data_IF_927864328528
#
_entry.id   IF_927864328528
#
_cell.length_a   1.000
_cell.length_b   1.000
_cell.length_c   1.000
_cell.angle_alpha   90.00
_cell.angle_beta   90.00
_cell.angle_gamma   90.00
#
_symmetry.space_group_name_H-M   'P 1'
#
loop_
_entity.id
_entity.type
_entity.pdbx_description
1 polymer ?
#
# COMPACT_ATOMS: atom_id res chain seq x y z
N UNK A 1 6.34 20.83 -22.99
CA UNK A 1 6.37 19.59 -21.28
C UNK A 1 5.28 19.29 -21.60
N UNK A 2 4.97 17.75 -21.76
CA UNK A 2 3.51 17.32 -21.17
C UNK A 2 3.54 17.27 -20.44
N UNK A 3 2.59 17.71 -20.12
CA UNK A 3 1.50 17.98 -18.78
C UNK A 3 0.85 17.11 -18.29
N UNK A 4 1.85 16.19 -17.28
CA UNK A 4 1.62 14.99 -16.85
C UNK A 4 0.55 14.77 -15.70
N UNK A 5 -0.12 16.26 -14.84
CA UNK A 5 -0.85 15.97 -14.25
C UNK A 5 -2.06 17.50 -14.52
N UNK A 6 -2.65 17.86 -14.03
CA UNK A 6 -3.52 18.91 -14.46
C UNK A 6 -3.01 19.99 -13.54
N UNK A 7 -3.21 21.17 -13.27
CA UNK A 7 -2.79 22.20 -11.93
C UNK A 7 -3.78 21.78 -10.46
N UNK A 8 -5.11 21.21 -10.88
CA UNK A 8 -5.54 20.76 -9.87
C UNK A 8 -5.09 19.74 -9.12
N UNK A 9 -4.68 18.85 -9.84
CA UNK A 9 -3.59 17.54 -9.43
C UNK A 9 -2.36 17.70 -8.58
N UNK A 10 -1.84 18.99 -9.16
CA UNK A 10 -0.47 19.42 -8.63
C UNK A 10 -0.92 19.89 -7.74
N UNK A 11 -1.79 20.91 -7.01
CA UNK A 11 -2.37 21.61 -5.87
C UNK A 11 -2.50 20.67 -4.98
N UNK A 12 -3.40 19.01 -5.15
CA UNK A 12 -3.35 17.99 -4.38
C UNK A 12 -2.32 17.74 -3.89
N UNK A 13 -1.39 17.03 -4.66
CA UNK A 13 -0.37 16.96 -4.45
C UNK A 13 0.90 17.49 -3.18
N UNK A 14 0.83 19.07 -3.95
CA UNK A 14 1.40 19.84 -3.12
C UNK A 14 1.33 20.38 -1.57
N UNK A 15 -0.41 20.11 -1.16
CA UNK A 15 -1.02 20.07 -0.03
C UNK A 15 -0.97 19.21 0.60
N UNK A 16 -0.48 17.60 0.23
CA UNK A 16 0.12 16.71 0.46
C UNK A 16 1.25 16.60 1.27
N UNK A 17 2.24 17.39 0.30
CA UNK A 17 3.35 17.54 0.73
C UNK A 17 3.60 18.22 2.14
N UNK A 18 3.34 19.69 1.94
CA UNK A 18 3.06 20.57 3.04
C UNK A 18 2.67 19.90 4.44
N UNK A 19 1.91 19.19 4.84
CA UNK A 19 1.12 18.44 5.55
C UNK A 19 1.93 17.47 6.10
N UNK A 20 3.05 17.12 5.53
CA UNK A 20 4.26 16.09 6.10
C UNK A 20 5.62 16.47 5.73
N UNK A 21 5.61 17.72 5.40
CA UNK A 21 7.04 18.43 5.10
C UNK A 21 6.84 19.30 5.94
N UNK A 22 6.06 20.13 6.72
CA UNK A 22 5.92 21.01 7.42
C UNK A 22 7.22 21.97 8.03
N UNK A 23 8.52 21.23 8.00
CA UNK A 23 9.55 21.95 8.19
C UNK A 23 10.85 22.10 7.37
N UNK A 24 10.19 21.02 6.11
CA UNK A 24 11.13 20.94 5.21
C UNK A 24 11.07 21.32 3.67
N UNK A 25 11.80 21.62 2.90
CA UNK A 25 12.15 21.65 1.44
C UNK A 25 11.43 19.97 1.10
N UNK A 26 12.09 19.62 1.58
CA UNK A 26 12.38 17.39 0.78
C UNK A 26 11.94 16.72 1.94
N UNK A 27 11.17 15.29 1.74
CA UNK A 27 10.76 14.65 1.94
C UNK A 27 12.16 13.60 3.20
N UNK A 28 11.78 13.27 4.21
CA UNK A 28 13.52 13.68 5.48
C UNK A 28 13.36 11.80 5.28
N UNK A 29 11.71 11.27 5.13
CA UNK A 29 12.39 9.56 5.35
C UNK A 29 11.03 9.01 4.48
N UNK A 30 11.14 7.81 4.17
CA UNK A 30 10.30 6.45 3.95
C UNK A 30 8.81 6.58 4.11
N UNK A 31 8.85 6.89 5.41
CA UNK A 31 7.60 7.29 6.19
C UNK A 31 7.40 8.39 5.82
N UNK A 32 7.47 9.26 5.65
CA UNK A 32 6.74 10.30 5.14
C UNK A 32 6.73 10.06 3.60
N UNK A 33 7.39 10.00 2.93
CA UNK A 33 6.71 9.35 1.28
C UNK A 33 5.88 8.50 1.94
N UNK A 34 5.98 7.27 2.43
CA UNK A 34 4.22 6.47 2.63
C UNK A 34 3.16 7.47 2.81
N UNK A 35 3.21 8.18 4.21
CA UNK A 35 2.33 9.04 4.30
C UNK A 35 1.46 9.89 3.47
N UNK A 36 2.25 10.63 2.36
CA UNK A 36 2.16 11.22 1.02
C UNK A 36 1.09 10.46 0.35
N UNK A 37 2.08 9.79 -0.14
CA UNK A 37 1.40 8.71 -1.29
C UNK A 37 -0.02 7.97 -0.84
N UNK A 38 0.04 7.49 0.48
CA UNK A 38 -1.01 7.01 0.84
C UNK A 38 -2.45 7.77 1.25
N UNK A 39 -2.11 9.14 1.61
CA UNK A 39 -2.75 10.20 2.11
C UNK A 39 -3.70 10.69 -0.13
N UNK A 40 -2.69 10.37 -0.57
CA UNK A 40 -3.19 10.59 -2.32
C UNK A 40 -4.43 9.29 -3.22
N UNK A 41 -4.38 8.17 -1.37
CA UNK A 41 -4.69 6.80 -2.73
C UNK A 41 -3.88 5.98 -3.16
N UNK A 42 -2.62 6.88 -3.49
CA UNK A 42 -1.49 5.72 -3.92
C UNK A 42 -1.47 4.64 -2.77
N UNK A 43 -0.86 3.27 -3.21
CA UNK A 43 -0.92 2.01 -2.30
C UNK A 43 0.78 2.21 -2.48
N UNK A 44 1.49 1.95 -1.37
CA UNK A 44 2.64 2.23 -1.63
C UNK A 44 3.25 0.81 -0.47
N UNK A 45 4.48 0.15 -0.69
CA UNK A 45 4.47 -1.14 0.41
C UNK A 45 5.67 -0.10 0.94
N UNK A 46 6.17 -0.81 2.20
CA UNK A 46 7.12 -0.10 3.13
C UNK A 46 8.54 -0.31 2.20
N UNK A 47 8.72 -1.52 1.57
CA UNK A 47 9.82 -2.22 0.56
C UNK A 47 9.99 -0.95 -0.53
N UNK A 48 8.55 -0.51 -1.23
CA UNK A 48 9.22 0.02 -2.46
C UNK A 48 9.50 1.87 -1.88
N UNK A 49 8.55 1.96 -1.04
CA UNK A 49 9.20 3.42 -0.14
C UNK A 49 10.42 3.55 0.12
N UNK A 50 11.54 2.80 0.35
CA UNK A 50 12.59 2.39 0.78
C UNK A 50 13.37 2.40 -0.38
N UNK A 51 12.98 1.86 -1.46
CA UNK A 51 13.87 1.98 -2.74
C UNK A 51 14.07 3.86 -3.37
N UNK A 52 13.57 3.96 -3.28
CA UNK A 52 13.06 5.56 -3.41
C UNK A 52 14.18 6.50 -2.85
N UNK A 53 14.21 6.04 -1.40
CA UNK A 53 15.85 6.76 -1.02
C UNK A 53 16.93 6.03 -1.07
N UNK A 54 16.81 5.01 -1.14
CA UNK A 54 18.35 3.77 -1.38
C UNK A 54 19.18 4.26 -2.58
N UNK A 55 17.92 4.51 -3.55
CA UNK A 55 18.50 4.63 -5.22
C UNK A 55 18.52 6.49 -5.54
N UNK A 56 18.63 7.17 -4.57
CA UNK A 56 18.57 8.46 -4.57
C UNK A 56 19.63 8.82 -4.51
N UNK A 57 19.77 9.73 -5.43
CA UNK A 57 21.59 10.34 -5.52
C UNK A 57 21.19 12.25 -5.23
N UNK A 58 19.82 12.53 -5.04
CA UNK A 58 19.67 13.78 -3.92
C UNK A 58 18.45 13.68 -3.09
N UNK A 59 18.10 14.43 -1.96
CA UNK A 59 16.86 14.15 -1.27
C UNK A 59 15.88 14.48 -2.61
N UNK A 60 14.43 13.89 -1.83
CA UNK A 60 13.25 13.99 -2.62
C UNK A 60 12.58 15.40 -2.06
N UNK A 61 12.88 16.04 -3.26
CA UNK A 61 11.85 17.38 -3.28
C UNK A 61 10.56 17.07 -4.01
N UNK A 62 9.52 18.27 -4.40
CA UNK A 62 8.59 18.36 -4.67
C UNK A 62 8.27 17.71 -6.17
N UNK A 63 9.37 18.31 -7.18
CA UNK A 63 9.73 17.41 -8.22
C UNK A 63 9.85 16.37 -8.36
N UNK A 64 10.71 15.59 -6.94
CA UNK A 64 11.14 14.25 -7.59
C UNK A 64 9.83 13.47 -7.13
N UNK A 65 8.68 14.12 -5.92
CA UNK A 65 7.87 13.27 -5.78
C UNK A 65 6.79 13.34 -6.66
N UNK A 66 6.89 14.36 -7.46
CA UNK A 66 5.77 14.58 -9.06
C UNK A 66 5.76 13.00 -9.89
N UNK A 67 7.59 12.83 -9.71
CA UNK A 67 7.88 11.38 -10.56
C UNK A 67 7.02 10.37 -10.23
N UNK A 68 7.61 10.21 -8.42
CA UNK A 68 7.50 9.02 -8.03
C UNK A 68 5.67 8.87 -8.17
N UNK A 69 5.08 10.13 -7.43
CA UNK A 69 3.26 10.01 -7.97
C UNK A 69 2.86 9.14 -9.43
N UNK A 70 3.47 9.69 -10.08
CA UNK A 70 3.28 9.31 -12.01
C UNK A 70 3.70 7.77 -11.89
N UNK A 71 5.29 7.32 -11.62
CA UNK A 71 4.91 6.20 -11.63
C UNK A 71 4.69 5.19 -11.05
N UNK A 72 4.01 5.65 -9.79
CA UNK A 72 3.07 4.68 -9.26
C UNK A 72 2.14 4.56 -9.42
N UNK A 73 1.18 5.54 -10.06
CA UNK A 73 0.08 5.83 -11.01
C UNK A 73 0.10 4.97 -12.29
N UNK A 74 1.00 5.35 -12.70
CA UNK A 74 1.00 4.63 -13.89
C UNK A 74 1.04 2.88 -14.16
N UNK A 75 1.69 2.74 -13.20
CA UNK A 75 2.35 1.00 -12.80
C UNK A 75 0.74 0.39 -11.87
N UNK A 76 -0.02 0.99 -11.23
CA UNK A 76 -0.62 0.66 -10.20
C UNK A 76 -1.49 -0.66 -10.98
N UNK A 77 -1.56 -1.71 -10.34
CA UNK A 77 -2.63 -2.73 -10.65
C UNK A 77 -3.21 -2.88 -9.42
N UNK A 78 -4.88 -3.03 -9.78
CA UNK A 78 -5.36 -2.96 -8.79
C UNK A 78 -5.19 -3.31 -7.50
N UNK A 79 -5.17 -2.59 -6.12
CA UNK A 79 -4.62 -3.01 -4.82
C UNK A 79 -5.69 -4.39 -4.51
N UNK A 80 -6.55 -5.00 -4.88
CA UNK A 80 -7.25 -6.28 -4.76
C UNK A 80 -6.73 -7.07 -5.66
N UNK A 81 -6.26 -7.10 -6.73
CA UNK A 81 -5.38 -7.74 -7.58
C UNK A 81 -4.22 -8.34 -6.97
N UNK A 82 -3.53 -7.48 -6.51
CA UNK A 82 -2.12 -7.11 -5.87
C UNK A 82 -2.30 -8.41 -4.71
N UNK A 83 -2.95 -8.49 -4.27
CA UNK A 83 -3.38 -8.82 -2.46
C UNK A 83 -4.26 -10.42 -2.65
N UNK A 84 -4.33 -10.15 -4.03
CA UNK A 84 -5.23 -11.80 -4.49
C UNK A 84 -3.94 -12.92 -4.89
N UNK A 85 -3.20 -11.99 -5.71
CA UNK A 85 -2.25 -12.23 -7.09
C UNK A 85 -1.20 -13.08 -5.64
N UNK A 86 -1.02 -11.93 -4.35
CA UNK A 86 -0.14 -12.81 -3.59
C UNK A 86 -0.38 -13.47 -2.49
N UNK A 87 -2.19 -13.75 -2.45
CA UNK A 87 -2.53 -14.70 -1.32
C UNK A 87 -2.51 -16.26 -2.44
N UNK A 88 -2.52 -16.17 -3.63
CA UNK A 88 -2.77 -16.97 -4.64
C UNK A 88 -1.49 -17.99 -3.91
N UNK A 89 -0.19 -16.99 -4.93
CA UNK A 89 0.84 -17.88 -5.00
C UNK A 89 1.24 -17.97 -3.43
N UNK A 90 0.80 -17.73 -2.42
CA UNK A 90 1.39 -18.02 -0.86
C UNK A 90 0.38 -19.20 -0.81
N UNK A 91 -0.76 -19.59 -1.06
CA UNK A 91 -1.59 -20.77 -0.76
C UNK A 91 -1.00 -21.99 -1.67
N UNK A 92 -0.56 -21.75 -2.91
CA UNK A 92 -0.02 -22.89 -3.49
C UNK A 92 -1.17 -23.76 -4.73
N UNK A 93 -2.31 -22.59 -4.50
CA UNK A 93 -3.52 -23.03 -5.57
C UNK A 93 -4.47 -23.55 -4.97
N UNK A 94 -4.79 -23.28 -3.34
CA UNK A 94 -6.31 -23.58 -2.30
C UNK A 94 -6.24 -22.41 -2.37
N UNK A 95 -7.87 -22.62 -2.60
CA UNK A 95 -8.96 -21.61 -2.38
C UNK A 95 -9.30 -21.28 -1.01
N UNK A 96 -9.16 -22.57 0.05
CA UNK A 96 -9.53 -21.77 1.39
C UNK A 96 -8.12 -21.14 2.24
N UNK A 97 -8.44 -20.42 2.87
CA UNK A 97 -7.38 -19.33 3.65
C UNK A 97 -7.74 -19.99 5.03
N UNK A 98 -6.64 -20.79 5.65
CA UNK A 98 -6.29 -20.78 6.96
C UNK A 98 -5.66 -19.92 7.96
N UNK A 99 -5.90 -19.53 8.88
CA UNK A 99 -5.85 -18.92 9.93
C UNK A 99 -3.98 -18.41 9.96
N UNK A 100 -3.65 -19.53 9.90
CA UNK A 100 -2.09 -19.68 10.07
C UNK A 100 -1.54 -18.90 8.60
N UNK A 101 -2.27 -19.32 7.66
CA UNK A 101 -1.41 -19.48 6.18
C UNK A 101 -1.35 -17.49 5.94
N UNK A 102 -2.79 -16.78 6.38
CA UNK A 102 -3.01 -15.59 6.31
C UNK A 102 -2.29 -15.16 7.16
N UNK A 103 -1.95 -15.50 8.58
CA UNK A 103 -1.10 -15.14 9.52
C UNK A 103 0.70 -15.01 8.58
N UNK A 104 0.78 -16.21 7.83
CA UNK A 104 1.99 -16.45 7.50
C UNK A 104 2.70 -15.12 6.54
N UNK A 105 1.23 -15.01 5.17
CA UNK A 105 1.66 -14.01 4.18
C UNK A 105 1.46 -12.47 4.75
N UNK A 106 0.43 -12.39 5.86
CA UNK A 106 0.58 -10.71 5.92
C UNK A 106 2.15 -10.28 7.08
N UNK A 107 2.55 -11.31 7.98
CA UNK A 107 3.89 -11.44 8.74
C UNK A 107 5.40 -11.24 7.27
N UNK A 108 4.77 -11.55 6.25
CA UNK A 108 6.15 -11.53 5.36
C UNK A 108 5.88 -10.66 4.50
N UNK A 109 5.15 -10.14 4.20
CA UNK A 109 4.62 -8.89 3.74
C UNK A 109 4.43 -7.66 3.85
N UNK A 110 4.91 -6.88 3.27
CA UNK A 110 4.62 -5.40 3.33
C UNK A 110 5.01 -4.57 4.81
N UNK A 111 4.23 -3.79 5.40
CA UNK A 111 3.82 -4.13 6.60
C UNK A 111 3.50 -5.02 7.64
N UNK A 112 4.54 -5.64 8.38
CA UNK A 112 4.27 -6.81 9.37
C UNK A 112 3.10 -6.22 10.18
N UNK A 113 2.07 -7.31 9.64
CA UNK A 113 0.86 -7.21 10.98
C UNK A 113 1.35 -7.82 12.04
N UNK A 114 1.07 -7.26 13.33
CA UNK A 114 1.15 -8.16 14.71
C UNK A 114 -0.10 -9.31 14.41
N UNK A 115 0.56 -10.67 15.31
CA UNK A 115 -0.47 -11.65 15.45
C UNK A 115 -1.75 -11.54 16.30
N UNK A 116 -2.13 -9.93 17.41
CA UNK A 116 -3.20 -10.40 17.11
C UNK A 116 -4.09 -9.18 16.16
N UNK A 117 -3.58 -8.59 15.60
CA UNK A 117 -4.38 -7.94 14.22
C UNK A 117 -4.32 -9.12 13.54
N UNK A 118 -3.79 -9.96 13.12
CA UNK A 118 -4.00 -11.13 12.11
C UNK A 118 -5.70 -11.96 12.87
N UNK A 119 -5.66 -12.16 13.97
CA UNK A 119 -6.70 -12.59 14.58
C UNK A 119 -7.99 -12.05 14.50
N UNK A 120 -7.47 -11.01 14.87
CA UNK A 120 -8.60 -9.73 15.10
C UNK A 120 -9.44 -9.56 13.18
N UNK A 121 -8.05 -9.86 12.32
CA UNK A 121 -9.13 -9.49 11.33
C UNK A 121 -9.75 -10.89 10.70
N UNK A 122 -9.09 -12.04 11.24
CA UNK A 122 -9.77 -13.82 10.70
C UNK A 122 -10.92 -13.92 11.65
N UNK A 123 -11.05 -13.61 13.35
CA UNK A 123 -12.25 -13.53 13.69
C UNK A 123 -13.18 -12.58 13.21
N UNK A 124 -13.11 -11.53 12.34
CA UNK A 124 -13.59 -10.46 11.63
C UNK A 124 -14.65 -11.52 10.62
N UNK A 125 -13.72 -12.14 9.96
CA UNK A 125 -14.61 -12.69 8.36
C UNK A 125 -14.79 -14.23 9.11
N UNK A 126 -14.39 -15.00 9.94
CA UNK A 126 -15.12 -16.18 10.42
C UNK A 126 -14.73 -16.70 12.35
N UNK A 127 -16.07 -16.19 12.61
CA UNK A 127 -16.22 -15.67 14.54
C UNK A 127 -15.87 -17.74 14.74
N UNK A 128 -16.32 -18.07 13.52
CA UNK A 128 -16.52 -19.75 14.06
C UNK A 128 -14.84 -20.55 13.73
N UNK A 129 -13.89 -19.98 12.96
CA UNK A 129 -12.48 -20.51 13.22
C UNK A 129 -12.55 -21.67 12.04
N UNK A 130 -13.50 -21.76 10.98
CA UNK A 130 -13.28 -22.53 9.68
C UNK A 130 -12.92 -21.49 8.76
N UNK A 131 -12.08 -22.28 7.63
CA UNK A 131 -10.94 -21.90 7.09
C UNK A 131 -12.08 -20.95 5.87
N UNK A 132 -11.68 -19.47 5.62
CA UNK A 132 -11.99 -18.36 4.87
C UNK A 132 -11.78 -19.08 3.49
N UNK A 133 -13.05 -18.56 2.28
CA UNK A 133 -12.72 -19.06 1.06
C UNK A 133 -11.98 -17.77 0.24
N UNK A 134 -11.11 -17.77 -0.18
CA UNK A 134 -10.02 -16.49 -1.09
C UNK A 134 -11.56 -15.76 -1.44
N UNK A 135 -12.80 -16.25 -2.35
CA UNK A 135 -13.28 -15.17 -2.53
C UNK A 135 -14.30 -14.01 -1.53
N UNK A 136 -14.65 -14.84 -0.52
CA UNK A 136 -15.03 -13.97 0.56
C UNK A 136 -14.21 -13.01 1.41
N UNK A 137 -12.68 -13.09 1.63
CA UNK A 137 -11.89 -12.39 1.88
C UNK A 137 -11.55 -11.65 1.17
N UNK A 138 -11.57 -11.61 -0.33
CA UNK A 138 -11.74 -10.76 -1.17
C UNK A 138 -12.70 -9.50 -1.24
N UNK A 139 -14.01 -10.19 -1.65
CA UNK A 139 -14.96 -9.61 -1.29
C UNK A 139 -15.69 -8.66 0.07
N UNK A 140 -14.95 -8.91 1.22
CA UNK A 140 -14.78 -8.25 2.43
C UNK A 140 -14.09 -6.96 2.28
N UNK A 141 -12.48 -7.19 1.50
CA UNK A 141 -11.99 -6.47 1.21
C UNK A 141 -12.04 -5.24 0.23
N UNK A 142 -12.84 -5.38 -0.73
CA UNK A 142 -13.83 -4.72 -1.38
C UNK A 142 -14.36 -3.77 -0.61
N UNK A 143 -15.73 -4.57 -0.12
CA UNK A 143 -16.04 -3.65 0.59
C UNK A 143 -15.82 -2.41 1.88
N UNK A 144 -14.28 -2.88 2.08
CA UNK A 144 -13.68 -1.98 2.90
C UNK A 144 -12.61 -0.58 2.21
N UNK A 145 -12.93 -0.70 1.15
CA UNK A 145 -12.46 0.22 -0.08
C UNK A 145 -13.30 0.97 -0.44
N UNK A 146 -14.58 0.56 -1.13
CA UNK A 146 -15.12 1.30 -1.59
C UNK A 146 -17.14 1.73 -0.45
#
# INVERSE_FOLDING_TARGET
QVERFSVAEIQVIREAFNLFCLTSQYIESSSQLRCILRSLGIPITHSDSLKYFENAESPIDMEALLEIVWKENEGSIDPLDEVKSGLESALGGSDLIEAVDLARVLSMTGEKLTSQEIDALFMEISPDGEPIPLNVLMRHLENQLY
#
